data_IF_591513346605
#
_entry.id   IF_591513346605
#
_cell.length_a   1.000
_cell.length_b   1.000
_cell.length_c   1.000
_cell.angle_alpha   90.00
_cell.angle_beta   90.00
_cell.angle_gamma   90.00
#
_symmetry.space_group_name_H-M   'P 1'
#
loop_
_entity.id
_entity.type
_entity.pdbx_description
1 polymer ?
#
# COMPACT_ATOMS: atom_id res chain seq x y z
N UNK A 1 -77.59 -14.97 -2.14
CA UNK A 1 -77.09 -15.31 -2.87
C UNK A 1 -76.58 -14.61 -3.54
N UNK A 2 -76.07 -13.25 -3.10
CA UNK A 2 -75.44 -12.22 -3.55
C UNK A 2 -73.58 -11.71 -3.47
N UNK A 3 -73.25 -12.28 -2.27
CA UNK A 3 -72.22 -11.60 -1.31
C UNK A 3 -71.12 -12.65 -1.95
N UNK A 4 -71.34 -14.31 -2.31
CA UNK A 4 -70.08 -14.67 -3.04
C UNK A 4 -69.50 -14.47 -4.08
N UNK A 5 -70.18 -13.92 -4.94
CA UNK A 5 -69.89 -13.64 -6.20
C UNK A 5 -69.20 -12.01 -6.42
N UNK A 6 -68.99 -11.54 -5.35
CA UNK A 6 -68.56 -10.33 -5.01
C UNK A 6 -67.07 -10.91 -4.36
N UNK A 7 -67.14 -11.36 -3.38
CA UNK A 7 -65.93 -12.12 -2.68
C UNK A 7 -65.03 -13.07 -4.09
N UNK A 8 -65.46 -13.14 -4.91
CA UNK A 8 -64.69 -14.41 -5.63
C UNK A 8 -63.84 -13.27 -7.05
N UNK A 9 -64.52 -11.93 -7.56
CA UNK A 9 -63.66 -11.36 -7.82
C UNK A 9 -63.19 -10.37 -7.13
N UNK A 10 -63.37 -10.10 -5.76
CA UNK A 10 -62.34 -8.89 -5.36
C UNK A 10 -60.98 -9.77 -4.79
N UNK A 11 -60.94 -10.86 -4.63
CA UNK A 11 -59.64 -11.48 -4.22
C UNK A 11 -58.68 -11.73 -5.12
N UNK A 12 -59.05 -11.89 -6.58
CA UNK A 12 -57.92 -11.74 -7.65
C UNK A 12 -57.62 -10.59 -8.11
N UNK A 13 -58.68 -8.99 -7.90
CA UNK A 13 -58.73 -7.86 -7.64
C UNK A 13 -57.21 -7.58 -7.16
N UNK A 14 -57.34 -7.91 -5.17
CA UNK A 14 -56.72 -7.66 -4.39
C UNK A 14 -55.25 -8.45 -4.64
N UNK A 15 -55.39 -9.12 -4.95
CA UNK A 15 -53.97 -10.18 -5.65
C UNK A 15 -53.25 -9.62 -6.63
N UNK A 16 -53.74 -8.84 -7.68
CA UNK A 16 -53.26 -7.95 -8.64
C UNK A 16 -52.40 -6.63 -8.29
N UNK A 17 -53.03 -5.82 -7.44
CA UNK A 17 -52.90 -5.04 -6.90
C UNK A 17 -51.61 -5.52 -5.82
N UNK A 18 -51.07 -5.97 -5.66
CA UNK A 18 -49.99 -6.76 -4.83
C UNK A 18 -49.07 -6.84 -5.75
N UNK A 19 -49.02 -7.14 -7.01
CA UNK A 19 -48.02 -7.35 -8.26
C UNK A 19 -47.90 -5.92 -8.26
N UNK A 20 -48.46 -4.89 -8.57
CA UNK A 20 -48.48 -3.43 -9.30
C UNK A 20 -47.66 -2.90 -8.08
N UNK A 21 -47.23 -3.31 -6.78
CA UNK A 21 -46.63 -2.50 -5.44
C UNK A 21 -44.94 -2.59 -5.57
N UNK A 22 -44.52 -3.46 -6.36
CA UNK A 22 -42.90 -3.20 -6.56
C UNK A 22 -42.30 -2.02 -7.64
N UNK A 23 -42.31 -0.68 -7.25
CA UNK A 23 -41.18 0.07 -8.13
C UNK A 23 -39.84 0.06 -7.57
N UNK A 24 -39.08 -1.03 -8.10
CA UNK A 24 -37.61 -0.58 -7.55
C UNK A 24 -36.88 0.98 -8.18
N UNK A 25 -37.18 1.65 -6.98
CA UNK A 25 -36.55 2.83 -7.45
C UNK A 25 -34.68 2.55 -7.45
N UNK A 26 -34.30 3.06 -8.90
CA UNK A 26 -32.73 2.62 -9.01
C UNK A 26 -32.02 3.86 -8.59
N UNK A 27 -31.44 4.19 -7.37
CA UNK A 27 -30.37 4.58 -7.43
C UNK A 27 -29.23 4.29 -8.02
N UNK A 28 -29.30 5.24 -9.21
CA UNK A 28 -28.32 5.93 -9.96
C UNK A 28 -27.20 6.98 -9.71
N UNK A 29 -26.33 5.88 -8.58
CA UNK A 29 -25.23 7.24 -7.90
C UNK A 29 -24.39 7.40 -9.14
N UNK A 30 -24.42 8.82 -10.12
CA UNK A 30 -23.29 9.27 -10.95
C UNK A 30 -22.28 9.54 -10.03
N UNK A 31 -21.30 8.49 -10.66
CA UNK A 31 -19.89 8.73 -9.84
C UNK A 31 -19.00 9.23 -11.07
N UNK A 32 -18.84 10.86 -10.60
CA UNK A 32 -17.65 11.56 -11.30
C UNK A 32 -16.41 11.59 -10.75
N UNK A 33 -15.59 11.41 -10.72
CA UNK A 33 -14.01 11.31 -10.74
C UNK A 33 -13.27 12.41 -10.36
N UNK A 34 -13.15 13.46 -9.62
CA UNK A 34 -12.33 13.90 -10.27
C UNK A 34 -11.00 13.64 -10.45
N UNK A 35 -10.51 14.33 -11.72
CA UNK A 35 -8.79 13.90 -11.50
C UNK A 35 -8.04 14.85 -11.52
N UNK A 36 -7.44 14.07 -10.53
CA UNK A 36 -5.69 14.82 -9.86
C UNK A 36 -4.86 14.70 -11.18
N UNK A 37 -4.11 16.22 -11.49
CA UNK A 37 -3.05 15.74 -12.54
C UNK A 37 -2.56 16.96 -12.46
N UNK A 38 -1.63 17.26 -13.28
CA UNK A 38 -0.56 18.28 -13.51
C UNK A 38 -1.42 19.63 -14.62
N UNK A 39 -2.73 19.46 -14.97
CA UNK A 39 -3.49 20.55 -15.69
C UNK A 39 -4.25 21.57 -14.24
N UNK A 40 -4.14 21.06 -12.87
CA UNK A 40 -4.63 22.00 -11.75
C UNK A 40 -3.76 22.63 -12.05
N UNK A 41 -4.03 24.18 -11.20
CA UNK A 41 -2.85 25.11 -10.60
C UNK A 41 -3.06 24.93 -9.55
N UNK A 42 -2.30 24.81 -8.91
CA UNK A 42 -2.13 25.09 -7.15
C UNK A 42 -2.01 26.03 -6.35
N UNK A 43 -3.11 25.73 -5.33
CA UNK A 43 -3.19 27.39 -4.46
C UNK A 43 -1.96 27.84 -3.86
N UNK A 44 -1.57 29.01 -3.71
CA UNK A 44 -0.59 29.76 -3.57
C UNK A 44 -0.24 29.86 -2.44
N UNK A 45 -2.02 30.26 -1.49
CA UNK A 45 -1.86 30.08 -0.05
C UNK A 45 -1.79 28.56 0.40
N UNK A 46 -2.08 27.24 -0.17
CA UNK A 46 -1.73 26.17 0.69
C UNK A 46 -0.30 25.69 0.03
N UNK A 47 0.45 26.55 -0.94
CA UNK A 47 1.86 26.00 -1.34
C UNK A 47 2.82 27.15 -0.14
N UNK A 48 2.25 28.19 0.13
CA UNK A 48 2.91 28.82 1.18
C UNK A 48 3.30 28.52 2.79
N UNK A 49 1.94 27.78 2.92
CA UNK A 49 2.02 27.09 4.20
C UNK A 49 2.54 26.20 3.95
N UNK A 50 2.67 25.26 3.41
CA UNK A 50 3.72 23.62 2.87
C UNK A 50 5.12 24.05 3.15
N UNK A 51 5.04 25.17 2.12
CA UNK A 51 6.72 25.72 2.32
C UNK A 51 7.80 24.95 3.23
N UNK A 52 7.45 25.53 4.34
CA UNK A 52 8.69 25.47 5.07
C UNK A 52 8.59 24.11 6.47
N UNK A 53 7.50 23.42 6.17
CA UNK A 53 7.88 21.67 6.08
C UNK A 53 8.15 20.97 4.54
N UNK A 54 8.14 21.38 4.09
CA UNK A 54 8.90 20.75 2.60
C UNK A 54 10.40 21.14 2.78
N UNK A 55 11.04 22.35 3.11
CA UNK A 55 12.06 22.93 3.42
C UNK A 55 13.14 21.92 4.72
N UNK A 56 12.33 21.53 5.22
CA UNK A 56 12.94 20.92 6.55
C UNK A 56 12.50 19.42 6.26
N UNK A 57 11.81 18.62 5.85
CA UNK A 57 11.71 17.40 5.23
C UNK A 57 12.98 17.55 4.06
N UNK A 58 13.39 18.44 3.05
CA UNK A 58 13.89 18.25 2.21
C UNK A 58 15.54 18.25 2.65
N UNK A 59 15.55 18.76 3.51
CA UNK A 59 16.89 19.11 4.65
C UNK A 59 17.14 17.52 4.77
N UNK A 60 16.45 16.94 5.50
CA UNK A 60 17.31 15.61 5.99
C UNK A 60 16.48 14.36 4.94
N UNK A 61 15.61 14.84 3.80
CA UNK A 61 16.00 13.38 2.71
C UNK A 61 16.99 13.44 1.76
N UNK A 62 17.50 15.07 1.84
CA UNK A 62 18.59 14.98 1.20
C UNK A 62 20.17 14.95 1.68
N UNK A 63 19.94 14.10 3.04
CA UNK A 63 21.49 14.22 3.49
C UNK A 63 21.56 12.62 3.08
N UNK A 64 23.02 12.68 2.31
CA UNK A 64 24.02 11.81 1.39
C UNK A 64 24.46 10.79 2.81
N UNK A 65 23.82 9.51 2.32
CA UNK A 65 24.43 8.00 3.32
C UNK A 65 25.82 7.68 3.06
N UNK A 66 25.68 7.71 1.82
CA UNK A 66 27.06 6.63 1.05
C UNK A 66 26.60 7.22 -0.52
N UNK A 67 27.90 6.78 -1.09
CA UNK A 67 28.27 7.01 -1.88
C UNK A 67 28.53 5.12 -2.61
N UNK A 68 28.38 5.17 -3.93
CA UNK A 68 28.18 3.80 -4.88
C UNK A 68 28.85 3.63 -5.91
N UNK A 69 29.94 3.23 -6.24
CA UNK A 69 30.65 3.17 -7.72
C UNK A 69 29.53 2.40 -8.83
N UNK A 70 28.73 1.84 -8.58
CA UNK A 70 27.59 0.81 -9.12
C UNK A 70 26.61 0.77 -8.80
N UNK A 71 25.68 1.03 -10.00
CA UNK A 71 24.07 0.47 -9.40
C UNK A 71 23.58 -1.22 -8.90
N UNK A 72 22.47 -0.45 -7.34
CA UNK A 72 22.42 -1.84 -7.19
C UNK A 72 21.10 -2.00 -7.74
N UNK A 73 20.79 -2.58 -8.52
CA UNK A 73 19.44 -3.23 -9.31
C UNK A 73 18.47 -4.11 -8.52
N UNK A 74 17.73 -3.82 -8.20
CA UNK A 74 16.43 -4.32 -7.89
C UNK A 74 16.27 -5.72 -8.62
N UNK A 75 16.38 -6.82 -8.45
CA UNK A 75 16.50 -7.81 -9.67
C UNK A 75 16.19 -9.44 -8.54
N UNK A 76 15.34 -10.04 -9.65
CA UNK A 76 15.02 -11.70 -9.38
C UNK A 76 15.97 -12.77 -10.16
N UNK A 77 15.93 -13.71 -9.70
CA UNK A 77 15.81 -14.42 -8.90
C UNK A 77 16.66 -13.75 -7.52
N UNK A 78 17.71 -13.27 -7.60
CA UNK A 78 18.73 -12.76 -6.52
C UNK A 78 19.52 -11.67 -7.10
N UNK A 79 19.96 -10.75 -6.53
CA UNK A 79 20.53 -9.52 -7.04
C UNK A 79 21.69 -8.90 -5.90
N UNK A 80 22.64 -8.05 -6.13
CA UNK A 80 23.50 -7.28 -4.77
C UNK A 80 22.83 -6.62 -4.15
N UNK A 81 21.61 -6.11 -4.48
CA UNK A 81 21.01 -5.75 -3.65
C UNK A 81 20.39 -6.07 -2.77
N UNK A 82 19.70 -7.41 -2.89
CA UNK A 82 18.78 -8.16 -2.09
C UNK A 82 19.85 -8.85 -1.06
N UNK A 83 21.25 -8.74 -1.48
CA UNK A 83 21.88 -9.77 -0.51
C UNK A 83 22.47 -8.63 0.39
N UNK A 84 23.11 -7.31 -0.30
CA UNK A 84 23.34 -6.23 0.63
C UNK A 84 22.47 -5.92 1.82
N UNK A 85 20.89 -5.86 1.66
CA UNK A 85 19.76 -5.83 2.60
C UNK A 85 19.95 -6.52 3.88
N UNK A 86 20.29 -7.57 3.39
CA UNK A 86 20.18 -8.65 4.25
C UNK A 86 21.04 -9.20 4.76
N UNK A 87 22.71 -8.29 4.36
CA UNK A 87 23.61 -8.85 5.37
C UNK A 87 23.67 -8.05 6.40
N UNK A 88 22.78 -6.12 5.61
CA UNK A 88 22.95 -5.28 6.55
C UNK A 88 22.37 -5.32 7.95
N UNK A 89 20.76 -6.13 7.57
CA UNK A 89 19.82 -6.57 8.32
C UNK A 89 20.38 -7.38 9.38
N UNK A 90 21.09 -8.59 8.79
CA UNK A 90 21.16 -9.59 9.69
C UNK A 90 22.76 -9.22 11.06
N UNK A 91 23.80 -8.10 10.10
CA UNK A 91 24.47 -7.50 11.05
C UNK A 91 24.54 -6.56 11.57
N UNK A 92 23.36 -6.12 11.90
CA UNK A 92 22.55 -4.72 12.36
C UNK A 92 21.67 -5.62 13.42
N UNK A 93 21.12 -6.63 13.38
CA UNK A 93 20.87 -8.00 14.48
C UNK A 93 21.44 -8.39 15.59
N UNK A 94 22.55 -8.71 14.74
CA UNK A 94 23.58 -9.31 15.68
C UNK A 94 24.40 -8.37 16.40
N UNK A 95 24.77 -7.11 15.75
CA UNK A 95 25.23 -5.92 16.97
C UNK A 95 24.61 -5.76 18.03
N UNK A 96 23.65 -5.40 18.08
CA UNK A 96 22.36 -5.67 19.23
C UNK A 96 22.30 -6.91 19.86
N UNK A 97 22.99 -7.40 19.89
CA UNK A 97 23.16 -8.60 20.98
C UNK A 97 21.52 -10.04 20.48
N UNK A 98 21.12 -10.03 19.52
CA UNK A 98 20.70 -11.22 18.74
C UNK A 98 21.01 -12.09 18.22
N UNK A 99 21.02 -13.15 18.31
CA UNK A 99 21.89 -14.48 17.78
C UNK A 99 21.08 -15.22 17.27
N UNK A 100 21.37 -14.71 15.62
CA UNK A 100 20.98 -14.96 14.54
C UNK A 100 21.86 -15.57 13.52
N UNK A 101 21.26 -16.79 12.59
CA UNK A 101 21.98 -17.21 11.56
C UNK A 101 22.01 -17.30 10.20
N UNK A 102 20.86 -16.66 10.19
CA UNK A 102 20.23 -15.55 8.81
C UNK A 102 19.36 -14.32 8.60
N UNK A 103 19.27 -14.60 7.60
CA UNK A 103 18.13 -13.14 7.65
C UNK A 103 17.16 -13.13 5.88
N UNK A 104 16.34 -13.55 6.58
CA UNK A 104 14.93 -13.85 5.28
C UNK A 104 14.28 -12.67 5.17
N UNK A 105 14.07 -11.75 3.81
CA UNK A 105 13.08 -10.44 3.39
C UNK A 105 13.03 -11.16 2.13
N UNK A 106 11.26 -10.61 1.94
CA UNK A 106 10.73 -10.72 1.02
C UNK A 106 11.18 -9.97 0.01
N UNK A 107 11.34 -10.01 -1.52
CA UNK A 107 11.87 -9.16 -2.42
C UNK A 107 10.85 -8.05 -3.10
N UNK A 108 9.47 -8.26 -2.65
CA UNK A 108 8.67 -7.08 -2.60
C UNK A 108 8.69 -6.26 -1.76
N UNK A 109 9.60 -6.49 -0.52
CA UNK A 109 9.80 -5.86 0.78
C UNK A 109 10.91 -4.56 -0.21
N UNK A 110 11.64 -4.66 -0.54
CA UNK A 110 12.16 -3.80 -1.39
C UNK A 110 11.56 -3.28 -2.92
N UNK A 111 11.61 -1.81 -2.91
CA UNK A 111 10.46 -1.07 -3.81
C UNK A 111 11.57 -0.35 -5.27
N UNK A 112 12.54 -0.09 -5.11
CA UNK A 112 13.57 0.37 -5.88
C UNK A 112 15.06 0.12 -6.12
N UNK A 113 15.52 0.02 -7.23
CA UNK A 113 17.06 -0.08 -7.24
C UNK A 113 17.44 1.35 -6.33
N UNK A 114 19.24 1.00 -5.94
CA UNK A 114 19.90 2.11 -5.49
C UNK A 114 20.59 2.60 -6.62
N UNK A 115 20.69 3.62 -6.73
CA UNK A 115 21.46 4.36 -7.93
C UNK A 115 22.95 4.53 -7.79
N UNK A 116 23.74 4.51 -8.82
CA UNK A 116 25.57 4.82 -8.96
C UNK A 116 25.45 6.27 -8.69
N UNK A 117 26.33 6.63 -7.76
CA UNK A 117 27.19 7.85 -6.89
C UNK A 117 25.95 7.98 -5.19
N UNK A 118 25.69 9.23 -4.82
CA UNK A 118 25.52 9.28 -3.66
C UNK A 118 23.82 8.62 -3.46
N UNK A 119 23.87 8.19 -2.18
CA UNK A 119 22.40 7.43 -1.64
C UNK A 119 22.24 8.43 -0.59
N UNK A 120 20.90 8.73 -0.78
CA UNK A 120 20.38 9.56 0.34
C UNK A 120 19.63 8.81 0.95
N UNK A 121 18.97 9.98 2.40
CA UNK A 121 18.33 9.47 3.20
C UNK A 121 17.04 9.02 2.39
N UNK A 122 16.22 9.98 1.55
CA UNK A 122 14.97 9.98 0.61
C UNK A 122 15.38 8.63 -0.37
N UNK A 123 16.43 8.16 -0.86
CA UNK A 123 16.43 7.01 -1.34
C UNK A 123 16.57 5.93 -0.79
N UNK A 124 16.76 5.97 0.61
CA UNK A 124 16.37 5.19 1.76
C UNK A 124 15.21 4.41 1.82
N UNK A 125 14.12 5.75 2.43
CA UNK A 125 13.34 5.90 2.23
C UNK A 125 12.17 4.91 0.77
N UNK A 126 12.35 5.61 -0.08
CA UNK A 126 11.82 4.67 -1.13
C UNK A 126 12.32 3.45 -1.10
N UNK A 127 13.03 2.76 -1.05
CA UNK A 127 13.38 1.51 -1.18
C UNK A 127 12.74 0.48 -0.04
N UNK A 128 12.72 1.19 1.32
CA UNK A 128 12.06 0.43 2.08
C UNK A 128 11.22 1.32 3.06
N UNK A 129 10.21 1.77 2.17
CA UNK A 129 9.02 2.82 3.28
C UNK A 129 8.30 2.54 4.24
N UNK A 130 8.28 1.17 4.43
CA UNK A 130 7.50 0.71 5.26
C UNK A 130 7.96 0.63 6.85
N UNK A 131 8.61 1.19 7.39
CA UNK A 131 9.42 1.39 8.71
C UNK A 131 9.53 -0.17 9.08
N UNK A 132 9.86 -1.40 8.59
CA UNK A 132 9.12 -2.12 8.78
C UNK A 132 10.85 -2.71 10.49
N UNK A 133 10.41 -3.52 11.13
CA UNK A 133 11.11 -3.69 12.26
C UNK A 133 11.80 -5.33 12.15
N UNK A 134 12.97 -5.20 12.37
CA UNK A 134 14.05 -6.58 12.44
C UNK A 134 13.30 -7.23 13.64
N UNK A 135 12.91 -8.55 13.09
CA UNK A 135 12.10 -9.40 14.57
C UNK A 135 12.61 -10.98 14.05
N UNK A 136 13.29 -11.19 15.36
CA UNK A 136 14.15 -12.55 15.56
C UNK A 136 12.85 -14.04 15.76
N UNK A 137 13.64 -15.05 15.23
CA UNK A 137 12.81 -16.40 15.40
C UNK A 137 13.52 -17.09 15.58
N UNK A 138 12.97 -17.92 16.35
CA UNK A 138 13.97 -19.37 16.29
C UNK A 138 13.13 -20.46 15.77
N UNK A 139 13.83 -20.97 14.50
CA UNK A 139 12.87 -21.93 13.54
C UNK A 139 13.47 -23.33 14.33
N UNK A 140 13.43 -24.89 14.36
CA UNK A 140 13.78 -25.85 14.65
C UNK A 140 14.19 -26.50 13.03
N UNK A 141 15.03 -27.28 12.98
CA UNK A 141 15.56 -27.98 11.56
C UNK A 141 14.27 -28.51 10.68
N UNK A 142 13.39 -29.27 11.60
CA UNK A 142 12.05 -29.63 11.14
C UNK A 142 10.92 -29.35 10.43
N UNK A 143 10.83 -27.30 11.41
CA UNK A 143 9.99 -26.77 10.35
C UNK A 143 10.51 -26.11 9.53
N UNK A 144 11.88 -25.70 9.02
CA UNK A 144 12.73 -25.26 7.68
C UNK A 144 12.47 -26.13 7.01
N UNK A 145 12.85 -27.60 7.14
CA UNK A 145 11.97 -28.73 5.87
C UNK A 145 11.22 -29.06 5.49
N UNK A 146 10.30 -28.76 6.52
CA UNK A 146 8.88 -28.49 5.68
C UNK A 146 8.30 -27.64 5.24
#
# INVERSE_FOLDING_TARGET
MSIQKYLKYLLPALFAVFFYSCHHHKITTEYHPAVIDSSLSQNAEIEQELQPYRAKLNETMNTVLAQSDEEFVKKQPESNLSNLVADLTLETAVAKGVDADMCLLNFGGLRTSLPKGDITVGKIYELMPFENEIVAVTISAKQFDS
#
